data_IF_332199016097
#
_entry.id   IF_332199016097
#
_cell.length_a   1.000
_cell.length_b   1.000
_cell.length_c   1.000
_cell.angle_alpha   90.00
_cell.angle_beta   90.00
_cell.angle_gamma   90.00
#
_symmetry.space_group_name_H-M   'P 1'
#
loop_
_entity.id
_entity.type
_entity.pdbx_description
1 polymer ?
#
# COMPACT_ATOMS: atom_id res chain seq x y z
N UNK A 1 -7.62 3.12 15.43
CA UNK A 1 -8.53 2.27 14.64
C UNK A 1 -8.85 1.21 14.68
N UNK A 2 -9.48 0.38 13.53
CA UNK A 2 -9.56 -1.18 14.51
C UNK A 2 -8.39 -2.33 14.73
N UNK A 3 -7.27 -2.04 13.47
CA UNK A 3 -6.03 -2.66 13.98
C UNK A 3 -5.31 -2.76 14.91
N UNK A 4 -4.97 -1.48 15.72
CA UNK A 4 -4.59 -1.04 16.67
C UNK A 4 -5.52 -0.95 18.11
N UNK A 5 -6.74 -1.07 17.89
CA UNK A 5 -7.66 -1.89 19.10
C UNK A 5 -7.27 -3.13 19.03
N UNK A 6 -7.63 -4.03 18.37
CA UNK A 6 -7.13 -5.60 18.35
C UNK A 6 -6.40 -5.57 18.69
N UNK A 7 -4.76 -5.29 18.11
CA UNK A 7 -3.33 -5.41 19.00
C UNK A 7 -3.04 -5.39 19.89
N UNK A 8 -3.79 -4.03 20.58
CA UNK A 8 -3.78 -3.95 21.99
C UNK A 8 -4.56 -4.97 22.55
N UNK A 9 -5.62 -5.25 22.41
CA UNK A 9 -6.74 -6.19 23.28
C UNK A 9 -5.55 -8.11 23.09
N UNK A 10 -5.37 -8.07 21.89
CA UNK A 10 -4.50 -9.10 21.88
C UNK A 10 -3.33 -9.32 22.83
N UNK A 11 -2.32 -8.33 22.90
CA UNK A 11 -1.25 -8.06 23.78
C UNK A 11 -1.47 -8.23 25.15
N UNK A 12 -2.48 -7.16 25.76
CA UNK A 12 -3.14 -7.30 26.84
C UNK A 12 -3.66 -9.31 27.51
N UNK A 13 -3.90 -9.66 26.60
CA UNK A 13 -4.51 -10.93 26.49
C UNK A 13 -3.43 -11.95 26.46
N UNK A 14 -2.18 -11.82 26.13
CA UNK A 14 -0.71 -12.30 26.28
C UNK A 14 -0.10 -12.04 27.51
N UNK A 15 -0.93 -10.93 28.36
CA UNK A 15 -0.04 -10.57 29.74
C UNK A 15 1.21 -9.61 29.97
N UNK A 16 0.88 -9.02 28.87
CA UNK A 16 1.77 -7.29 28.79
C UNK A 16 0.90 -6.72 29.50
N UNK A 17 1.53 -6.39 30.38
CA UNK A 17 0.87 -4.87 31.60
C UNK A 17 0.84 -3.45 30.64
N UNK A 18 2.05 -3.13 29.79
CA UNK A 18 1.76 -1.98 29.96
C UNK A 18 1.66 -1.55 28.34
N UNK A 19 0.63 -1.74 27.63
CA UNK A 19 0.41 -1.63 26.33
C UNK A 19 -0.40 -0.07 25.66
N UNK A 20 0.46 0.51 24.87
CA UNK A 20 -0.33 1.35 23.97
C UNK A 20 -0.70 1.62 22.51
N UNK A 21 -1.39 2.78 21.85
CA UNK A 21 -1.26 2.82 21.10
C UNK A 21 -1.49 4.64 20.48
N UNK A 22 -1.44 4.91 19.49
CA UNK A 22 -1.23 6.23 19.59
C UNK A 22 -2.86 7.25 19.17
N UNK A 23 -2.58 8.38 19.95
CA UNK A 23 -4.35 8.55 19.82
C UNK A 23 -4.20 9.31 18.54
N UNK A 24 -5.42 9.05 17.45
CA UNK A 24 -5.68 9.72 16.02
C UNK A 24 -4.75 8.55 15.13
N UNK A 25 -3.77 7.87 15.63
CA UNK A 25 -3.18 7.03 14.81
C UNK A 25 -1.95 7.19 14.50
N UNK A 26 -1.17 6.87 13.34
CA UNK A 26 -0.04 6.61 12.53
C UNK A 26 -0.15 8.08 11.65
N UNK A 27 -1.00 8.58 11.43
CA UNK A 27 -1.73 8.98 9.77
C UNK A 27 -1.31 10.75 10.41
N UNK A 28 -2.60 10.40 11.85
CA UNK A 28 -2.33 11.98 12.25
C UNK A 28 -1.00 12.56 12.75
N UNK A 29 -0.08 11.18 13.89
CA UNK A 29 1.45 11.18 13.64
C UNK A 29 1.95 12.45 12.34
N UNK A 30 2.02 11.46 11.16
CA UNK A 30 2.49 12.21 10.48
C UNK A 30 2.08 13.14 9.94
N UNK A 31 1.04 13.45 10.20
CA UNK A 31 0.26 15.04 9.50
C UNK A 31 0.91 16.16 10.74
N UNK A 32 0.83 16.02 11.63
CA UNK A 32 1.30 16.97 13.21
C UNK A 32 2.32 17.46 13.61
N UNK A 33 3.28 15.97 13.89
CA UNK A 33 4.43 16.03 14.45
C UNK A 33 5.65 16.52 13.31
N UNK A 34 6.52 17.56 13.20
CA UNK A 34 7.23 18.16 12.31
C UNK A 34 8.44 16.61 12.32
N UNK A 35 8.84 16.81 10.98
CA UNK A 35 9.88 15.84 10.18
C UNK A 35 11.10 15.81 11.74
N UNK A 36 11.35 16.92 12.15
CA UNK A 36 12.63 17.13 13.04
C UNK A 36 12.62 16.66 14.35
N UNK A 37 11.10 16.63 14.88
CA UNK A 37 10.65 15.97 16.37
C UNK A 37 10.24 14.78 15.84
N UNK A 38 9.90 13.79 14.65
CA UNK A 38 9.41 12.52 14.83
C UNK A 38 10.31 11.57 14.58
N UNK A 39 9.81 10.72 15.65
CA UNK A 39 10.42 9.56 15.72
C UNK A 39 10.02 8.05 14.83
N UNK A 40 9.06 8.74 13.59
CA UNK A 40 9.10 7.38 12.77
C UNK A 40 10.33 8.08 11.39
N UNK A 41 10.54 7.12 10.67
CA UNK A 41 12.10 6.57 9.71
C UNK A 41 10.97 5.75 9.01
N UNK A 42 10.95 6.19 7.61
CA UNK A 42 10.70 5.95 6.32
C UNK A 42 9.57 6.57 5.97
N UNK A 43 8.87 5.18 5.48
CA UNK A 43 7.56 5.41 4.80
C UNK A 43 6.39 4.81 5.24
N UNK A 44 5.35 5.03 5.35
CA UNK A 44 4.31 4.39 6.08
C UNK A 44 3.15 3.98 5.26
N UNK A 45 3.11 2.59 5.12
CA UNK A 45 2.15 2.04 4.16
C UNK A 45 0.66 2.62 4.59
N UNK A 46 -0.36 2.81 3.65
CA UNK A 46 -1.47 3.18 3.20
C UNK A 46 -2.66 2.03 2.16
N UNK A 47 -3.76 2.42 2.88
CA UNK A 47 -4.05 1.43 1.78
C UNK A 47 -4.87 2.18 0.23
N UNK A 48 -4.72 3.31 -0.08
CA UNK A 48 -5.13 3.77 -1.21
C UNK A 48 -4.15 4.05 -1.92
N UNK A 49 -4.84 5.22 -3.45
CA UNK A 49 -3.59 5.30 -4.12
C UNK A 49 -2.45 5.64 -4.37
N UNK A 50 -1.91 6.23 -3.46
CA UNK A 50 -0.95 6.78 -2.34
C UNK A 50 0.47 5.45 -2.39
N UNK A 51 -0.36 4.28 -1.72
CA UNK A 51 0.18 3.18 -1.41
C UNK A 51 1.16 3.52 -0.08
N UNK A 52 2.36 4.93 0.10
CA UNK A 52 2.73 4.54 0.99
C UNK A 52 2.76 6.40 1.61
N UNK A 53 3.01 6.97 2.17
CA UNK A 53 3.33 8.13 2.74
C UNK A 53 4.43 8.51 3.63
N UNK A 54 5.17 9.89 3.36
CA UNK A 54 6.11 10.47 4.40
C UNK A 54 5.51 11.44 5.17
N UNK A 55 6.13 12.52 6.43
CA UNK A 55 5.93 13.01 7.02
C UNK A 55 4.89 14.66 6.09
N UNK A 56 4.14 14.87 6.81
CA UNK A 56 3.07 16.14 6.19
C UNK A 56 2.16 14.87 5.27
N UNK A 57 2.23 13.88 5.24
CA UNK A 57 0.87 13.24 4.46
C UNK A 57 1.46 13.45 3.21
N UNK A 58 1.94 13.76 2.59
CA UNK A 58 2.46 13.58 1.25
C UNK A 58 2.94 12.23 0.45
N UNK A 59 2.88 11.69 -0.75
CA UNK A 59 2.87 10.53 -1.24
C UNK A 59 4.24 9.90 -1.13
N UNK A 60 4.71 9.38 -1.14
CA UNK A 60 5.83 8.15 -1.04
C UNK A 60 6.43 7.90 -2.02
N UNK A 61 7.66 7.96 -2.41
CA UNK A 61 8.48 6.49 -3.38
C UNK A 61 8.38 4.98 -3.39
N UNK A 62 7.16 4.30 -2.68
CA UNK A 62 7.11 3.12 -2.55
C UNK A 62 5.61 3.08 -3.75
N UNK A 63 5.72 1.76 -4.22
CA UNK A 63 4.62 1.07 -5.27
C UNK A 63 4.22 0.09 -4.38
N UNK A 64 3.43 -0.27 -5.17
CA UNK A 64 3.06 -1.80 -4.88
C UNK A 64 2.68 -2.92 -5.31
N UNK A 65 3.08 -4.02 -5.39
CA UNK A 65 2.63 -4.92 -6.36
C UNK A 65 1.71 -5.51 -6.49
N UNK A 66 0.87 -5.54 -7.82
CA UNK A 66 -0.58 -5.91 -7.83
C UNK A 66 -1.01 -7.14 -7.89
N UNK A 67 0.33 -8.09 -7.49
CA UNK A 67 -0.37 -9.60 -7.80
C UNK A 67 -0.31 -10.08 -6.29
N UNK A 68 0.85 -9.65 -5.39
CA UNK A 68 0.42 -10.05 -3.74
C UNK A 68 0.10 -9.09 -2.90
N UNK A 69 0.00 -7.29 -3.48
CA UNK A 69 -0.37 -6.33 -2.95
C UNK A 69 1.11 -6.41 -1.38
N UNK A 70 2.17 -6.42 -1.94
CA UNK A 70 3.17 -6.00 -0.91
C UNK A 70 3.54 -4.60 -1.34
N UNK A 71 4.12 -4.23 -0.23
CA UNK A 71 4.68 -2.55 -0.61
C UNK A 71 6.49 -2.77 -1.43
N UNK A 72 6.42 -2.00 -2.30
CA UNK A 72 7.59 -2.05 -2.92
C UNK A 72 8.70 -0.84 -2.91
N UNK A 73 10.08 -0.50 -2.59
CA UNK A 73 10.62 0.26 -2.82
C UNK A 73 11.30 0.12 -3.91
N UNK A 74 11.75 1.78 -4.24
CA UNK A 74 12.31 1.57 -5.78
C UNK A 74 13.23 0.79 -5.99
N UNK A 75 14.00 0.57 -5.40
CA UNK A 75 15.48 -0.50 -5.52
C UNK A 75 14.54 -1.77 -5.88
N UNK A 76 13.90 -2.32 -5.60
CA UNK A 76 13.23 -3.50 -5.40
C UNK A 76 12.12 -3.59 -7.25
N UNK A 77 11.58 -2.85 -7.34
CA UNK A 77 11.12 -2.54 -8.96
C UNK A 77 11.70 -2.26 -9.66
N UNK A 78 13.49 -2.24 -9.52
CA UNK A 78 14.42 -2.59 -10.93
C UNK A 78 15.05 -3.90 -10.84
N UNK A 79 14.60 -4.90 -9.95
CA UNK A 79 14.78 -6.19 -10.32
C UNK A 79 14.19 -7.07 -11.24
N UNK A 80 14.91 -7.92 -11.43
CA UNK A 80 14.65 -8.89 -12.82
C UNK A 80 13.32 -9.71 -12.58
N UNK A 81 13.11 -9.73 -11.50
CA UNK A 81 12.05 -10.24 -10.66
C UNK A 81 10.26 -9.36 -10.35
N UNK A 82 10.70 -8.10 -11.09
CA UNK A 82 9.78 -7.28 -11.14
C UNK A 82 9.01 -7.26 -12.50
N UNK A 83 7.74 -7.68 -12.32
CA UNK A 83 7.25 -7.32 -13.76
C UNK A 83 5.76 -6.54 -13.47
N UNK A 84 5.94 -5.28 -13.87
CA UNK A 84 4.64 -4.65 -12.85
C UNK A 84 3.09 -5.30 -13.65
N UNK A 85 2.77 -5.50 -12.35
CA UNK A 85 1.23 -5.89 -12.37
C UNK A 85 1.18 -7.88 -12.23
N UNK A 86 2.23 -7.89 -12.33
CA UNK A 86 2.10 -9.81 -12.50
C UNK A 86 3.07 -10.09 -11.58
N UNK A 87 4.51 -9.97 -10.97
CA UNK A 87 5.51 -10.29 -10.25
C UNK A 87 5.76 -9.71 -9.05
N UNK A 88 6.69 -9.83 -8.28
CA UNK A 88 8.13 -9.13 -7.55
C UNK A 88 8.72 -9.93 -6.98
N UNK A 89 10.04 -9.37 -6.37
CA UNK A 89 10.78 -10.29 -5.75
C UNK A 89 10.16 -11.38 -4.31
N UNK A 90 8.61 -10.30 -3.69
CA UNK A 90 8.45 -11.78 -2.92
C UNK A 90 7.17 -12.50 -3.30
N UNK A 91 6.98 -12.47 -4.60
CA UNK A 91 6.50 -13.32 -4.82
C UNK A 91 6.50 -14.20 -5.56
N UNK A 92 7.51 -13.81 -6.78
CA UNK A 92 7.76 -14.94 -8.16
C UNK A 92 7.80 -16.24 -8.05
N UNK A 93 8.06 -16.52 -6.75
CA UNK A 93 8.24 -17.97 -6.83
C UNK A 93 7.14 -18.87 -6.01
N UNK A 94 6.39 -17.76 -5.96
CA UNK A 94 5.07 -18.27 -5.62
C UNK A 94 3.82 -18.15 -6.17
N UNK A 95 3.86 -17.71 -7.05
CA UNK A 95 2.74 -17.81 -8.13
C UNK A 95 2.52 -19.39 -8.93
N UNK A 96 1.80 -19.70 -8.83
CA UNK A 96 1.22 -20.80 -9.47
C UNK A 96 1.12 -20.22 -11.27
N UNK A 97 0.94 -21.09 -12.33
CA UNK A 97 0.91 -21.11 -13.57
C UNK A 97 -0.39 -20.47 -13.82
N UNK A 98 -1.58 -20.59 -12.67
CA UNK A 98 -3.14 -20.42 -13.19
C UNK A 98 -2.95 -18.92 -12.68
N UNK A 99 -2.50 -19.14 -11.12
CA UNK A 99 -2.43 -17.77 -10.94
C UNK A 99 -1.67 -16.73 -11.83
N UNK A 100 -0.13 -17.11 -12.05
CA UNK A 100 0.39 -16.19 -13.26
C UNK A 100 -0.58 -15.74 -14.51
N UNK A 101 -1.31 -17.06 -15.30
CA UNK A 101 -1.86 -16.40 -16.24
C UNK A 101 -3.12 -15.32 -15.86
N UNK A 102 -3.75 -15.21 -14.95
CA UNK A 102 -4.72 -14.57 -14.49
C UNK A 102 -4.00 -13.20 -14.36
N UNK A 103 -3.05 -12.95 -13.35
CA UNK A 103 -2.42 -11.83 -13.39
C UNK A 103 -2.03 -10.76 -14.05
N UNK A 104 -1.72 -11.64 -15.62
CA UNK A 104 -1.00 -11.39 -16.40
C UNK A 104 -2.32 -10.91 -17.46
N UNK A 105 -3.51 -11.39 -17.91
CA UNK A 105 -4.61 -11.23 -18.67
C UNK A 105 -5.14 -10.01 -17.70
N UNK A 106 -5.08 -9.84 -16.56
CA UNK A 106 -5.97 -8.35 -15.72
C UNK A 106 -5.01 -7.50 -16.00
N UNK A 107 -3.42 -7.86 -16.03
CA UNK A 107 -2.61 -6.55 -16.29
C UNK A 107 -3.02 -6.13 -17.88
N UNK A 108 -2.96 -7.01 -18.86
CA UNK A 108 -3.45 -6.62 -20.22
C UNK A 108 -4.45 -5.97 -20.42
N UNK A 109 -5.66 -6.08 -19.84
CA UNK A 109 -7.01 -5.55 -19.90
C UNK A 109 -6.67 -4.22 -19.32
N UNK A 110 -5.59 -4.09 -18.17
CA UNK A 110 -5.90 -2.63 -17.67
C UNK A 110 -5.06 -1.86 -18.93
N UNK A 111 -4.23 -2.35 -19.14
CA UNK A 111 -3.15 -1.41 -20.71
C UNK A 111 -4.32 -1.37 -21.38
N UNK A 112 -4.65 -2.21 -21.70
CA UNK A 112 -5.93 -1.66 -23.22
C UNK A 112 -6.86 -1.03 -22.46
N UNK A 113 -7.86 -0.91 -21.15
CA UNK A 113 -8.67 0.17 -20.73
C UNK A 113 -7.56 1.59 -21.05
N UNK A 114 -6.60 1.84 -20.57
CA UNK A 114 -5.68 2.75 -20.68
C UNK A 114 -5.40 3.62 -22.24
N UNK A 115 -5.27 2.55 -23.18
CA UNK A 115 -5.12 3.25 -24.69
C UNK A 115 -6.50 3.57 -25.02
N UNK A 116 -7.80 2.95 -24.64
CA UNK A 116 -9.46 3.80 -24.38
C UNK A 116 -9.53 4.79 -23.56
N UNK A 117 -8.17 5.42 -23.05
CA UNK A 117 -9.37 6.48 -22.23
C UNK A 117 -9.90 6.39 -20.78
N UNK A 118 -10.49 4.58 -20.66
CA UNK A 118 -11.38 3.96 -19.85
C UNK A 118 -10.39 4.05 -18.47
N UNK A 119 -10.79 3.28 -17.40
CA UNK A 119 -10.30 2.88 -15.60
C UNK A 119 -11.12 1.63 -16.11
N UNK A 120 -10.32 0.67 -15.91
CA UNK A 120 -11.22 -0.43 -15.78
C UNK A 120 -11.19 -1.65 -14.60
N UNK A 121 -10.10 -1.08 -13.67
CA UNK A 121 -10.66 -1.20 -11.78
C UNK A 121 -10.57 0.22 -11.04
N UNK A 122 -11.60 -0.27 -10.42
CA UNK A 122 -12.12 0.95 -9.41
C UNK A 122 -12.12 2.14 -9.95
N UNK A 123 -13.38 1.99 -10.88
CA UNK A 123 -14.44 3.64 -10.86
C UNK A 123 -14.60 4.10 -9.57
N UNK A 124 -13.13 4.87 -9.74
CA UNK A 124 -13.36 6.51 -8.91
C UNK A 124 -14.89 6.73 -9.34
N UNK A 125 -15.19 6.84 -8.74
CA UNK A 125 -16.67 8.05 -8.73
C UNK A 125 -15.81 9.40 -8.59
N UNK A 126 -15.56 9.94 -9.78
CA UNK A 126 -15.56 10.97 -9.60
C UNK A 126 -16.26 12.02 -9.78
N UNK A 127 -16.75 12.50 -8.68
CA UNK A 127 -17.56 13.43 -8.50
C UNK A 127 -16.74 14.39 -9.17
N UNK A 128 -17.50 14.71 -10.39
CA UNK A 128 -17.38 16.09 -10.94
C UNK A 128 -17.96 16.89 -10.01
N UNK A 129 -16.73 17.95 -9.20
CA UNK A 129 -17.61 18.89 -8.93
C UNK A 129 -18.15 19.96 -9.56
N UNK A 130 -19.22 20.08 -10.17
CA UNK A 130 -19.91 21.01 -10.59
C UNK A 130 -19.76 21.97 -10.16
N UNK A 131 -19.26 22.71 -10.41
CA UNK A 131 -19.39 24.36 -10.00
C UNK A 131 -20.34 24.71 -11.10
#
# INVERSE_FOLDING_TARGET
>A
GIRCEKATSLMLEKGFDEVYHLKGGILKYLETVPEEESLWSGECFVFDQRVAVIHGLQEGQYDQCYACRHPLSPEEMVSNHYIKGVSCPHCHDKLTDDKKASVIERQKQIELAKLRGEVHIGKTLHKESHE
#
